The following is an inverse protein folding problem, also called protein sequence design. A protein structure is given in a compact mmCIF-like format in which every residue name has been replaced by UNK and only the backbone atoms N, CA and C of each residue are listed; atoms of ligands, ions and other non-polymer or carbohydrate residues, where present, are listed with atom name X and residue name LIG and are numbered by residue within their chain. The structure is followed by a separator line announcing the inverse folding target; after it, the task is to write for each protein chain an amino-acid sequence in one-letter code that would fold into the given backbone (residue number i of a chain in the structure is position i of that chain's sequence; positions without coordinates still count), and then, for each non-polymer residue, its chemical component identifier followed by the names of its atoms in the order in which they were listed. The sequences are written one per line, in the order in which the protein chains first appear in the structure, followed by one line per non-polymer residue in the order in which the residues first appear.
data_IF_289973519859
#
_entry.id   IF_289973519859
#
_cell.length_a   1.000
_cell.length_b   1.000
_cell.length_c   1.000
_cell.angle_alpha   90.00
_cell.angle_beta   90.00
_cell.angle_gamma   90.00
#
_symmetry.space_group_name_H-M   'P 1'
#
loop_
_entity.id
_entity.type
_entity.pdbx_description
1 polymer ?
#
# COMPACT_ATOMS: atom_id res chain seq x y z
N UNK A 1 -0.33 -15.56 -22.32
CA UNK A 1 -1.83 -15.40 -21.63
C UNK A 1 -1.47 -16.13 -20.56
N UNK A 2 -1.20 -17.09 -19.66
CA UNK A 2 -1.03 -17.29 -18.05
C UNK A 2 -0.48 -16.41 -17.15
N UNK A 3 1.18 -15.74 -17.47
CA UNK A 3 1.91 -14.98 -17.14
C UNK A 3 1.13 -13.57 -16.95
N UNK A 4 0.80 -13.06 -17.28
CA UNK A 4 0.00 -11.52 -17.39
C UNK A 4 -0.97 -11.98 -16.40
N UNK A 5 -1.61 -12.90 -16.14
CA UNK A 5 -2.70 -13.33 -15.33
C UNK A 5 -2.08 -13.02 -13.87
N UNK A 6 -1.15 -13.53 -14.06
CA UNK A 6 -0.46 -13.65 -12.10
C UNK A 6 0.07 -12.75 -12.25
N UNK A 7 0.92 -11.60 -13.30
CA UNK A 7 1.03 -10.40 -12.92
C UNK A 7 -0.07 -9.44 -12.37
N UNK A 8 -0.89 -9.53 -12.82
CA UNK A 8 -2.48 -9.01 -12.48
C UNK A 8 -2.74 -9.08 -11.03
N UNK A 9 -3.23 -10.68 -10.85
CA UNK A 9 -3.32 -11.28 -9.78
C UNK A 9 -2.31 -10.76 -8.39
N UNK A 10 -1.21 -10.75 -8.45
CA UNK A 10 -0.24 -9.81 -8.02
C UNK A 10 -0.34 -9.05 -7.19
N UNK A 11 -0.60 -7.84 -8.49
CA UNK A 11 -0.53 -6.85 -7.94
C UNK A 11 -1.71 -6.06 -7.40
N UNK A 12 -2.92 -6.90 -7.59
CA UNK A 12 -4.29 -6.48 -7.15
C UNK A 12 -3.91 -7.17 -5.68
N UNK A 13 -3.21 -8.54 -5.20
CA UNK A 13 -3.14 -8.50 -3.67
C UNK A 13 -2.41 -7.24 -3.46
N UNK A 14 -0.99 -7.35 -3.22
CA UNK A 14 -0.08 -6.14 -3.49
C UNK A 14 -1.12 -5.04 -3.04
N UNK A 15 -2.00 -4.10 -3.94
CA UNK A 15 -2.86 -3.47 -3.56
C UNK A 15 -3.71 -3.43 -2.14
N UNK A 16 -4.17 -5.06 -2.08
CA UNK A 16 -5.38 -4.93 -1.17
C UNK A 16 -4.37 -4.68 0.11
N UNK A 17 -3.24 -6.12 -0.05
CA UNK A 17 -2.69 -5.57 1.63
C UNK A 17 -2.04 -4.83 1.85
N UNK A 18 -1.98 -3.64 1.05
CA UNK A 18 -1.19 -2.00 1.91
C UNK A 18 -2.48 -1.41 2.03
N UNK A 19 -3.97 -1.83 1.50
CA UNK A 19 -5.06 -1.13 2.06
C UNK A 19 -5.47 -1.49 3.39
N UNK A 20 -5.42 -2.91 3.43
CA UNK A 20 -5.48 -3.64 5.01
C UNK A 20 -4.07 -3.45 5.82
N UNK A 21 -2.95 -3.06 5.69
CA UNK A 21 -2.53 -2.34 6.65
C UNK A 21 -2.20 -0.94 6.51
N UNK A 22 -2.95 0.43 6.01
CA UNK A 22 -2.85 0.98 6.68
C UNK A 22 -4.22 1.18 7.35
N UNK A 23 -5.30 0.35 7.13
CA UNK A 23 -6.20 0.37 7.77
C UNK A 23 -6.06 -0.01 9.13
N UNK A 24 -5.30 -0.94 9.05
CA UNK A 24 -4.88 -1.61 10.71
C UNK A 24 -4.03 -0.68 11.54
N UNK A 25 -3.11 0.43 10.98
CA UNK A 25 -2.18 1.04 11.29
C UNK A 25 -3.45 2.59 12.00
N UNK A 26 -4.30 2.98 11.04
CA UNK A 26 -5.01 3.57 11.34
C UNK A 26 -6.19 3.71 12.65
N UNK A 27 -6.15 2.28 12.56
CA UNK A 27 -7.12 1.68 13.52
C UNK A 27 -6.50 1.99 15.12
N UNK A 28 -5.26 1.60 14.55
CA UNK A 28 -4.14 1.36 16.00
C UNK A 28 -3.86 2.81 16.28
N UNK A 29 -3.38 3.93 15.51
CA UNK A 29 -3.58 5.55 15.57
C UNK A 29 -4.96 6.12 16.27
N UNK A 30 -5.80 5.75 16.16
CA UNK A 30 -6.90 5.75 16.50
C UNK A 30 -7.11 5.55 18.68
N UNK A 31 -6.68 4.03 18.33
CA UNK A 31 -6.07 3.70 19.70
C UNK A 31 -5.64 4.72 20.66
N UNK A 32 -4.41 4.99 19.60
CA UNK A 32 -3.13 5.70 20.71
C UNK A 32 -4.09 7.11 21.24
N UNK A 33 -4.68 7.90 20.62
CA UNK A 33 -5.34 8.69 20.82
C UNK A 33 -5.83 9.47 22.76
N UNK A 34 -6.00 8.22 23.12
CA UNK A 34 -6.52 8.18 24.68
C UNK A 34 -5.12 7.98 25.35
N UNK A 35 -4.32 7.18 25.05
CA UNK A 35 -3.25 7.18 25.72
C UNK A 35 -1.56 7.82 25.57
N UNK A 36 -1.85 8.81 24.28
CA UNK A 36 -0.23 9.44 23.44
C UNK A 36 -0.92 10.21 23.13
N UNK A 37 0.29 11.85 22.94
CA UNK A 37 -0.08 13.22 22.54
C UNK A 37 -0.75 13.49 21.14
N UNK A 38 -1.69 13.99 21.24
CA UNK A 38 -2.49 14.39 19.75
C UNK A 38 -1.67 14.30 18.73
N UNK A 39 -0.24 15.14 19.00
CA UNK A 39 0.50 15.85 17.78
C UNK A 39 1.37 14.53 17.31
N UNK A 40 1.88 13.84 18.39
CA UNK A 40 2.54 12.49 18.20
C UNK A 40 1.60 11.56 17.30
N UNK A 41 0.17 11.54 17.44
CA UNK A 41 -0.51 10.49 16.84
C UNK A 41 -1.26 10.82 15.70
N UNK A 42 -1.22 12.61 14.99
CA UNK A 42 -1.22 12.86 13.93
C UNK A 42 -0.10 12.91 12.89
N UNK A 43 0.75 13.17 13.69
CA UNK A 43 2.61 12.74 12.85
C UNK A 43 2.36 11.09 12.65
N UNK A 44 1.61 10.32 13.30
CA UNK A 44 1.93 8.77 12.66
C UNK A 44 0.90 8.64 11.96
N UNK A 45 -0.73 9.55 12.00
CA UNK A 45 -1.26 9.51 10.90
C UNK A 45 -0.44 9.93 9.68
N UNK A 46 0.02 10.77 9.53
CA UNK A 46 0.56 11.68 8.23
C UNK A 46 1.81 10.63 7.65
N UNK A 47 2.81 9.79 8.43
CA UNK A 47 4.00 9.04 8.40
C UNK A 47 3.20 7.41 7.86
N UNK A 48 2.31 7.46 7.78
CA UNK A 48 1.42 6.34 7.72
C UNK A 48 0.88 6.25 5.99
N UNK A 49 0.16 7.51 5.92
CA UNK A 49 -0.66 8.00 4.50
C UNK A 49 0.77 7.96 3.22
N UNK A 50 1.64 8.86 3.92
CA UNK A 50 3.11 8.84 3.03
C UNK A 50 3.57 7.74 2.50
N UNK A 51 3.88 6.84 4.09
CA UNK A 51 3.87 5.63 3.54
C UNK A 51 3.00 5.00 2.74
N UNK A 52 2.25 4.79 2.74
CA UNK A 52 1.07 4.13 1.69
C UNK A 52 0.95 4.57 0.60
N UNK A 53 1.45 6.21 0.54
CA UNK A 53 1.25 6.71 -0.85
C UNK A 53 2.14 5.78 -1.91
N UNK A 54 3.62 6.44 -0.79
CA UNK A 54 5.05 5.35 -1.86
C UNK A 54 4.79 3.93 -2.10
N UNK A 55 3.79 3.19 -1.33
CA UNK A 55 4.18 1.76 -1.36
C UNK A 55 2.77 1.36 -2.76
N UNK A 56 2.07 2.06 -2.88
CA UNK A 56 0.87 2.23 -3.51
C UNK A 56 1.64 2.34 -4.86
N UNK A 57 2.23 3.63 -5.46
CA UNK A 57 2.82 4.12 -5.88
C UNK A 57 4.33 3.05 -6.88
N UNK A 58 5.10 2.35 -5.94
CA UNK A 58 5.69 1.44 -6.25
C UNK A 58 5.24 0.08 -6.60
N UNK A 59 3.77 -0.10 -6.33
CA UNK A 59 3.03 -1.38 -6.73
C UNK A 59 2.92 -1.42 -7.93
N UNK A 60 2.47 0.36 -8.35
CA UNK A 60 1.66 0.65 -9.87
C UNK A 60 3.17 0.68 -11.04
N UNK A 61 3.77 1.12 -10.40
CA UNK A 61 5.43 1.00 -11.18
C UNK A 61 5.76 -0.38 -11.48
N UNK A 62 6.29 -0.91 -10.65
CA UNK A 62 6.27 -2.08 -10.96
C UNK A 62 5.58 -3.26 -11.55
N UNK A 63 3.61 -2.96 -11.62
CA UNK A 63 2.72 -3.81 -12.85
C UNK A 63 3.28 -3.24 -13.48
N UNK A 64 3.24 -2.37 -13.87
CA UNK A 64 3.39 -1.63 -15.18
C UNK A 64 4.38 -2.26 -16.08
N UNK A 65 5.72 -2.39 -15.41
CA UNK A 65 7.07 -2.44 -15.74
C UNK A 65 7.03 -3.75 -16.10
N UNK A 66 6.33 -4.70 -15.45
CA UNK A 66 6.17 -6.53 -15.79
C UNK A 66 5.20 -6.94 -16.82
N UNK A 67 4.30 -5.67 -16.88
CA UNK A 67 3.07 -6.13 -18.00
C UNK A 67 3.95 -6.03 -19.76
N UNK A 68 4.59 -4.78 -19.22
CA UNK A 68 5.34 -4.29 -20.46
C UNK A 68 6.24 -5.71 -20.86
N UNK A 69 7.20 -6.30 -19.55
CA UNK A 69 8.01 -7.12 -20.40
C UNK A 69 7.27 -8.46 -21.08
N UNK A 70 6.26 -8.88 -20.09
CA UNK A 70 5.47 -9.98 -21.02
C UNK A 70 4.74 -9.62 -22.39
N UNK A 71 4.09 -8.49 -22.09
CA UNK A 71 3.93 -8.13 -23.53
C UNK A 71 4.57 -7.63 -24.62
N UNK A 72 5.48 -7.69 -24.01
CA UNK A 72 6.97 -6.93 -25.66
C UNK A 72 8.01 -8.04 -25.75
N UNK A 73 7.38 -9.14 -25.57
CA UNK A 73 8.32 -10.21 -26.09
C UNK A 73 7.65 -10.97 -26.54
#
# INVERSE_FOLDING_TARGET
MAVCKVVTNSCEDARQSIRRARQKAMDTAKKLYSHAPKDDVKKLEKEVDELTKKFVKSTEDMCKAKEKEITGG
#
